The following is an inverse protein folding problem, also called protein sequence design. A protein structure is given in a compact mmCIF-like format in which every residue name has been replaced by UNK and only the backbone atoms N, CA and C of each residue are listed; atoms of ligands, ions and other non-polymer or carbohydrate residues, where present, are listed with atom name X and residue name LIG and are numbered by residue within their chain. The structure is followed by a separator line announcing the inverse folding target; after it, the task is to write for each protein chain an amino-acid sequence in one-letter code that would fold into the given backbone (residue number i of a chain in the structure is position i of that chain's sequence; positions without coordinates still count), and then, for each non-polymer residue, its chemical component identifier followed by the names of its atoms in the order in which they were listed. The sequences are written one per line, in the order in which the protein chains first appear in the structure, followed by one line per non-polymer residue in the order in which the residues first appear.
data_IF_155508229012
#
_entry.id   IF_155508229012
#
_cell.length_a   1.000
_cell.length_b   1.000
_cell.length_c   1.000
_cell.angle_alpha   90.00
_cell.angle_beta   90.00
_cell.angle_gamma   90.00
#
_symmetry.space_group_name_H-M   'P 1'
#
loop_
_entity.id
_entity.type
_entity.pdbx_description
1 polymer ?
#
# COMPACT_ATOMS: atom_id res chain seq x y z
N UNK A 1 6.32 -37.54 13.88
CA UNK A 1 7.29 -35.90 13.74
C UNK A 1 7.04 -35.16 12.76
N UNK A 2 7.12 -34.33 13.25
CA UNK A 2 6.49 -32.79 12.18
C UNK A 2 6.56 -32.46 11.14
N UNK A 3 7.60 -32.94 10.67
CA UNK A 3 8.49 -33.09 8.97
C UNK A 3 9.50 -32.70 8.99
N UNK A 4 10.08 -32.52 7.37
CA UNK A 4 11.68 -31.82 7.52
C UNK A 4 11.22 -30.64 7.21
N UNK A 5 11.17 -29.55 7.36
CA UNK A 5 11.75 -28.33 6.83
C UNK A 5 13.12 -27.63 5.86
N UNK A 6 12.63 -27.00 4.29
CA UNK A 6 13.77 -26.28 3.90
C UNK A 6 13.37 -25.15 3.18
N UNK A 7 14.37 -24.54 3.19
CA UNK A 7 14.04 -22.72 2.50
C UNK A 7 14.50 -22.61 1.24
N UNK A 8 13.78 -22.41 -0.04
CA UNK A 8 14.13 -22.70 -1.54
C UNK A 8 14.82 -21.27 -1.82
N UNK A 9 15.19 -21.43 -2.83
CA UNK A 9 16.33 -20.29 -3.64
C UNK A 9 15.41 -18.58 -3.23
N UNK A 10 14.08 -18.95 -3.31
CA UNK A 10 12.90 -18.00 -3.41
C UNK A 10 13.07 -17.46 -1.80
N UNK A 11 13.49 -17.81 -0.73
CA UNK A 11 12.94 -17.66 0.58
C UNK A 11 11.90 -18.05 0.95
N UNK A 12 10.86 -18.76 -0.13
CA UNK A 12 10.11 -19.46 1.08
C UNK A 12 9.96 -20.84 1.50
N UNK A 13 9.32 -21.23 2.52
CA UNK A 13 9.55 -22.73 3.01
C UNK A 13 8.78 -23.60 2.73
N UNK A 14 9.09 -24.69 2.41
CA UNK A 14 8.28 -25.76 1.91
C UNK A 14 8.80 -27.03 3.58
N UNK A 15 7.57 -27.47 4.49
CA UNK A 15 7.80 -28.84 5.32
C UNK A 15 7.29 -29.98 4.52
N UNK A 16 8.16 -30.94 4.72
CA UNK A 16 7.61 -32.09 3.87
C UNK A 16 7.03 -33.30 4.84
N UNK A 17 6.08 -33.97 4.69
CA UNK A 17 5.42 -34.37 6.04
C UNK A 17 5.66 -36.21 6.07
N UNK A 18 5.94 -36.95 7.06
CA UNK A 18 5.86 -38.17 6.86
C UNK A 18 5.04 -38.95 5.73
N UNK A 19 3.55 -38.77 5.54
CA UNK A 19 3.51 -39.34 4.08
C UNK A 19 3.12 -38.95 2.99
N UNK A 20 4.64 -37.50 2.67
CA UNK A 20 4.95 -37.34 1.95
C UNK A 20 4.14 -36.10 0.74
N UNK A 21 3.14 -35.45 1.76
CA UNK A 21 2.56 -34.14 1.91
C UNK A 21 3.75 -33.31 2.00
N UNK A 22 3.32 -32.31 1.61
CA UNK A 22 3.85 -30.88 1.85
C UNK A 22 2.97 -29.75 1.95
N UNK A 23 3.72 -28.77 2.93
CA UNK A 23 3.30 -27.31 3.16
C UNK A 23 4.09 -26.69 2.47
N UNK A 24 3.82 -25.42 1.58
CA UNK A 24 4.21 -23.91 1.26
C UNK A 24 4.34 -23.24 1.65
N UNK A 25 4.83 -21.90 2.44
CA UNK A 25 5.13 -21.30 2.83
C UNK A 25 5.66 -19.98 1.97
N UNK A 26 5.26 -19.15 1.64
CA UNK A 26 5.81 -17.97 0.78
C UNK A 26 6.55 -16.95 1.17
N UNK A 27 6.37 -16.72 3.00
CA UNK A 27 7.31 -16.25 3.29
C UNK A 27 7.40 -14.89 2.83
N UNK A 28 6.34 -14.37 2.39
CA UNK A 28 6.78 -12.92 2.04
C UNK A 28 6.97 -12.37 0.95
N UNK A 29 7.30 -13.02 0.08
CA UNK A 29 8.28 -13.25 -0.98
C UNK A 29 7.28 -12.40 -2.26
N UNK A 30 6.10 -12.96 -2.35
CA UNK A 30 5.19 -12.50 -3.19
C UNK A 30 4.11 -11.52 -3.12
N UNK A 31 4.17 -11.12 -1.94
CA UNK A 31 3.47 -10.03 -1.38
C UNK A 31 3.04 -8.68 -2.30
N UNK A 32 3.94 -8.69 -3.42
CA UNK A 32 4.07 -7.49 -4.30
C UNK A 32 3.29 -7.64 -5.44
N UNK A 33 2.71 -9.15 -5.75
CA UNK A 33 2.04 -9.70 -6.90
C UNK A 33 0.68 -8.99 -6.79
N UNK A 34 0.40 -7.72 -7.87
CA UNK A 34 -0.83 -7.40 -7.69
C UNK A 34 -1.78 -8.54 -8.45
N UNK A 35 -3.30 -8.19 -8.80
CA UNK A 35 -4.08 -9.00 -9.13
C UNK A 35 -3.67 -9.42 -10.61
N UNK A 36 -3.98 -10.48 -10.86
CA UNK A 36 -3.47 -11.28 -12.56
C UNK A 36 -1.95 -11.30 -12.47
N UNK A 37 -0.97 -11.50 -11.35
CA UNK A 37 0.15 -11.11 -11.83
C UNK A 37 -0.06 -12.93 -10.89
N UNK A 38 1.29 -13.66 -11.86
CA UNK A 38 1.90 -14.86 -10.94
C UNK A 38 3.09 -14.92 -11.07
N UNK A 39 3.53 -15.58 -10.08
CA UNK A 39 5.09 -16.44 -10.21
C UNK A 39 4.71 -18.14 -9.48
N UNK A 40 6.17 -18.52 -10.10
CA UNK A 40 6.36 -19.61 -10.07
C UNK A 40 7.91 -19.89 -9.12
N UNK A 41 7.75 -21.23 -8.29
CA UNK A 41 8.15 -21.30 -7.16
C UNK A 41 8.31 -23.35 -7.54
N UNK A 42 9.84 -24.16 -7.56
CA UNK A 42 9.81 -25.31 -7.36
C UNK A 42 10.85 -25.57 -6.61
N UNK A 43 10.79 -26.85 -6.16
CA UNK A 43 11.71 -27.71 -5.56
C UNK A 43 11.83 -29.18 -6.33
N UNK A 44 12.80 -30.05 -5.91
CA UNK A 44 12.46 -31.61 -6.57
C UNK A 44 12.63 -32.26 -4.87
N UNK A 45 12.09 -33.19 -5.53
CA UNK A 45 11.97 -34.45 -4.57
C UNK A 45 12.35 -35.86 -5.35
N UNK A 46 12.68 -36.89 -4.62
CA UNK A 46 13.06 -38.40 -4.89
C UNK A 46 12.34 -39.28 -4.71
N UNK A 47 12.23 -40.09 -5.44
CA UNK A 47 11.39 -41.48 -5.12
C UNK A 47 12.14 -42.38 -4.89
N UNK A 48 11.93 -43.60 -3.94
CA UNK A 48 12.48 -44.64 -3.98
C UNK A 48 11.41 -45.71 -4.20
N UNK A 49 11.91 -47.22 -4.63
CA UNK A 49 11.01 -48.60 -5.00
C UNK A 49 11.16 -49.39 -3.65
N UNK A 50 12.40 -48.69 -2.90
CA UNK A 50 12.52 -49.57 -1.74
C UNK A 50 13.52 -50.74 -1.80
N UNK A 51 13.89 -50.58 -3.30
CA UNK A 51 15.10 -51.73 -3.77
C UNK A 51 16.51 -51.28 -3.73
N UNK A 52 16.78 -49.82 -4.49
CA UNK A 52 17.68 -49.31 -4.10
C UNK A 52 17.95 -48.55 -5.26
N UNK A 53 16.99 -48.62 -6.53
CA UNK A 53 16.23 -47.72 -7.27
C UNK A 53 15.57 -46.02 -6.79
N UNK A 54 16.08 -45.42 -7.45
CA UNK A 54 15.69 -43.67 -7.24
C UNK A 54 15.03 -43.40 -8.36
N UNK A 55 14.59 -42.49 -8.16
CA UNK A 55 13.68 -41.21 -9.47
C UNK A 55 13.50 -39.96 -8.63
N UNK A 56 13.49 -39.05 -9.94
CA UNK A 56 13.60 -37.62 -9.41
C UNK A 56 12.70 -37.14 -10.29
N UNK A 57 11.63 -35.81 -9.53
CA UNK A 57 11.12 -35.38 -10.06
C UNK A 57 10.53 -33.93 -9.64
N UNK A 58 9.64 -32.69 -9.76
CA UNK A 58 9.92 -31.50 -9.80
C UNK A 58 8.11 -31.28 -9.28
N UNK A 59 8.15 -30.65 -8.16
CA UNK A 59 6.92 -29.94 -7.54
C UNK A 59 6.98 -28.57 -7.85
N UNK A 60 6.15 -28.18 -9.52
CA UNK A 60 6.29 -26.33 -9.34
C UNK A 60 4.77 -26.32 -8.67
N UNK A 61 4.77 -25.07 -8.05
CA UNK A 61 3.85 -23.72 -7.65
C UNK A 61 3.41 -22.96 -8.30
N UNK A 62 2.28 -22.53 -8.71
CA UNK A 62 1.84 -21.31 -9.56
C UNK A 62 1.61 -20.34 -7.91
N UNK A 63 1.76 -19.34 -7.74
CA UNK A 63 1.45 -17.97 -6.85
C UNK A 63 0.79 -17.30 -7.74
N UNK A 64 -0.64 -16.84 -7.41
CA UNK A 64 -1.36 -15.85 -7.76
C UNK A 64 -1.05 -14.65 -7.11
N UNK A 65 -1.02 -13.03 -7.41
CA UNK A 65 -1.36 -12.31 -6.61
C UNK A 65 -2.66 -12.12 -6.27
N UNK A 66 -2.50 -10.92 -5.39
CA UNK A 66 -3.93 -10.58 -4.85
C UNK A 66 -4.15 -8.71 -5.02
N UNK A 67 -4.84 -7.92 -4.81
CA UNK A 67 -4.84 -6.32 -4.84
C UNK A 67 -4.22 -6.48 -2.81
N UNK A 68 -3.58 -5.84 -2.84
CA UNK A 68 -3.55 -5.16 -1.49
C UNK A 68 -3.49 -3.36 -1.08
N UNK A 69 -4.58 -3.35 -0.35
CA UNK A 69 -4.84 -1.84 0.14
C UNK A 69 -3.59 -1.00 0.03
N UNK A 70 -3.45 0.31 -0.63
CA UNK A 70 -2.47 1.27 -0.81
C UNK A 70 -2.19 1.65 1.42
N UNK A 71 -1.38 2.74 1.29
CA UNK A 71 -0.87 2.78 2.52
C UNK A 71 -0.91 4.70 2.69
N UNK A 72 -1.61 5.00 3.32
CA UNK A 72 -1.67 6.67 3.35
C UNK A 72 -1.02 6.94 4.53
N UNK A 73 0.22 7.85 4.89
CA UNK A 73 1.04 8.53 5.17
C UNK A 73 0.29 9.86 6.01
N UNK A 74 0.48 10.57 7.10
CA UNK A 74 0.12 12.04 7.67
C UNK A 74 1.22 12.59 6.95
N UNK A 75 0.67 13.96 6.39
CA UNK A 75 1.19 14.79 5.62
C UNK A 75 1.24 15.97 6.82
N UNK A 76 2.29 16.89 7.21
CA UNK A 76 2.21 17.86 7.37
C UNK A 76 3.34 19.12 7.07
N UNK A 77 2.41 20.50 7.17
CA UNK A 77 3.14 21.75 6.47
C UNK A 77 3.14 22.90 7.56
N UNK A 78 4.07 23.94 7.35
CA UNK A 78 3.88 25.04 7.85
C UNK A 78 3.80 26.14 7.21
N UNK A 79 2.95 27.30 7.20
CA UNK A 79 2.79 28.25 6.85
C UNK A 79 2.26 29.51 7.45
N UNK A 80 2.18 30.76 7.55
CA UNK A 80 1.91 32.19 7.46
C UNK A 80 0.59 32.10 7.34
N UNK A 81 -0.30 33.04 8.24
CA UNK A 81 -1.47 33.71 7.86
C UNK A 81 -1.76 34.14 6.29
N UNK A 82 -0.84 34.65 5.33
CA UNK A 82 -1.26 35.46 5.05
C UNK A 82 -0.40 34.44 3.31
N UNK A 83 -0.18 33.32 3.16
CA UNK A 83 0.92 32.50 2.35
C UNK A 83 -0.10 31.17 2.22
N UNK A 84 -0.37 31.06 0.71
CA UNK A 84 -0.68 29.78 0.59
C UNK A 84 0.03 29.02 0.39
N UNK A 85 -0.25 27.41 0.74
CA UNK A 85 1.09 26.41 0.44
C UNK A 85 0.47 25.30 -0.35
N UNK A 86 1.09 25.10 -1.71
CA UNK A 86 0.65 24.24 -2.84
C UNK A 86 1.89 22.93 -1.94
N UNK A 87 1.54 21.51 -2.24
CA UNK A 87 2.06 21.03 -1.98
C UNK A 87 1.35 19.44 -2.73
N UNK A 88 2.22 18.22 -2.50
CA UNK A 88 1.36 16.96 -3.12
C UNK A 88 1.49 15.98 -2.08
N UNK A 89 0.36 15.65 -1.48
CA UNK A 89 0.22 14.58 -0.27
C UNK A 89 0.08 12.92 -0.57
N UNK A 90 0.51 12.82 -1.77
CA UNK A 90 0.83 11.52 -2.08
C UNK A 90 2.37 10.80 -2.00
N UNK A 91 2.85 11.75 -2.29
CA UNK A 91 4.48 11.56 -2.32
C UNK A 91 5.01 10.61 -0.94
N UNK A 92 4.50 10.59 -0.11
CA UNK A 92 4.62 10.04 1.45
C UNK A 92 3.79 8.50 1.37
N UNK A 93 2.79 8.91 0.75
CA UNK A 93 2.05 7.26 0.65
C UNK A 93 2.91 6.39 -0.86
N UNK A 94 2.27 5.23 -0.45
CA UNK A 94 2.45 3.47 -1.08
C UNK A 94 1.36 2.65 -1.10
N UNK A 95 1.86 1.45 -2.34
CA UNK A 95 1.23 0.66 -2.63
C UNK A 95 1.89 -0.06 -2.49
N UNK A 96 1.43 -1.64 -1.64
CA UNK A 96 2.47 -2.86 -1.62
C UNK A 96 3.05 -3.58 -2.99
N UNK A 97 1.55 -3.28 -4.08
CA UNK A 97 1.70 -3.79 -5.03
C UNK A 97 2.66 -2.83 -6.49
N UNK A 98 2.66 -1.83 -5.91
CA UNK A 98 3.07 -0.65 -6.96
C UNK A 98 2.22 -0.23 -7.86
N UNK A 99 0.78 0.16 -7.42
CA UNK A 99 -0.31 0.93 -8.19
C UNK A 99 0.71 1.82 -8.07
N UNK A 100 -0.62 2.71 -9.30
CA UNK A 100 -0.38 4.27 -8.81
C UNK A 100 -1.30 5.00 -8.19
N UNK A 101 -1.13 5.83 -7.25
CA UNK A 101 -2.04 6.41 -6.18
C UNK A 101 -2.94 7.69 -6.83
N UNK A 102 -3.96 8.09 -6.55
CA UNK A 102 -4.89 8.57 -7.00
C UNK A 102 -5.57 9.32 -5.20
N UNK A 103 -6.50 10.35 -5.43
CA UNK A 103 -6.65 11.20 -4.05
C UNK A 103 -8.23 10.92 -4.39
N UNK A 104 -9.26 9.99 -3.69
CA UNK A 104 -10.47 9.95 -4.21
C UNK A 104 -11.81 10.37 -3.51
N UNK A 105 -11.01 11.11 -2.16
CA UNK A 105 -11.99 12.06 -1.29
C UNK A 105 -11.12 12.57 -0.58
N UNK A 106 -11.95 14.20 -0.21
CA UNK A 106 -11.58 14.53 1.04
C UNK A 106 -12.65 14.50 2.41
N UNK A 107 -12.32 14.13 3.39
CA UNK A 107 -12.79 13.68 4.16
C UNK A 107 -13.96 12.76 3.70
N UNK A 108 -15.56 13.03 3.54
CA UNK A 108 -16.55 12.42 2.67
C UNK A 108 -17.06 12.52 1.10
N UNK A 109 -16.06 13.90 0.63
CA UNK A 109 -16.31 14.32 -0.30
C UNK A 109 -15.93 13.96 -1.66
N UNK A 110 -16.28 13.02 -2.50
CA UNK A 110 -15.33 12.45 -3.92
C UNK A 110 -14.87 13.54 -4.21
N UNK A 111 -13.59 13.61 -4.64
CA UNK A 111 -13.32 14.32 -5.62
C UNK A 111 -13.24 14.08 -7.31
N UNK A 112 -13.89 15.34 -8.20
CA UNK A 112 -14.36 15.13 -9.76
C UNK A 112 -12.69 15.43 -10.11
N UNK A 113 -12.76 14.67 -11.65
CA UNK A 113 -11.33 14.95 -12.30
C UNK A 113 -10.77 16.77 -12.67
N UNK A 114 -11.88 17.63 -12.29
CA UNK A 114 -11.07 19.20 -12.33
C UNK A 114 -10.93 19.38 -10.96
N UNK A 115 -10.97 18.38 -9.98
CA UNK A 115 -10.77 19.03 -8.50
C UNK A 115 -11.78 19.36 -7.55
N UNK A 116 -11.08 19.80 -6.39
CA UNK A 116 -12.96 19.88 -5.23
C UNK A 116 -12.07 21.30 -4.71
N UNK A 117 -12.85 22.86 -4.30
CA UNK A 117 -12.81 23.06 -2.97
C UNK A 117 -13.44 23.02 -2.04
N UNK A 118 -12.65 22.57 -1.05
CA UNK A 118 -13.09 22.02 0.41
C UNK A 118 -13.35 23.41 1.09
N UNK A 119 -14.38 23.97 1.99
CA UNK A 119 -13.69 25.25 3.22
C UNK A 119 -13.68 23.53 4.23
N UNK A 120 -13.13 24.27 5.10
CA UNK A 120 -12.27 23.72 6.31
C UNK A 120 -13.20 24.35 7.20
N UNK A 121 -13.38 23.71 8.64
CA UNK A 121 -13.91 23.99 9.97
C UNK A 121 -13.74 25.47 10.46
N UNK A 122 -12.61 26.02 10.66
CA UNK A 122 -11.80 26.98 10.44
C UNK A 122 -12.34 27.95 9.84
N UNK A 123 -12.77 27.86 8.44
CA UNK A 123 -12.74 28.70 7.59
C UNK A 123 -11.70 29.13 6.48
N UNK A 124 -10.85 28.46 6.55
CA UNK A 124 -9.93 27.81 5.66
C UNK A 124 -10.58 27.16 4.38
N UNK A 125 -9.53 27.47 3.70
CA UNK A 125 -10.06 26.08 2.09
C UNK A 125 -9.04 25.85 1.82
N UNK A 126 -9.32 24.13 0.98
CA UNK A 126 -8.64 23.71 0.00
C UNK A 126 -8.91 23.41 -1.16
N UNK A 127 -8.24 23.48 -2.19
CA UNK A 127 -8.28 22.73 -3.45
C UNK A 127 -7.52 21.61 -3.28
N UNK A 128 -8.11 20.44 -3.99
CA UNK A 128 -7.29 19.38 -3.59
C UNK A 128 -7.82 18.70 -5.09
N UNK A 129 -6.91 18.06 -5.80
CA UNK A 129 -6.66 17.43 -7.02
C UNK A 129 -6.72 15.99 -7.43
N UNK A 130 -7.05 15.00 -8.24
CA UNK A 130 -7.28 13.54 -7.69
C UNK A 130 -5.41 13.33 -8.36
N UNK A 131 -4.18 14.13 -7.91
CA UNK A 131 -3.00 13.40 -8.46
C UNK A 131 -2.46 13.74 -7.40
N UNK A 132 -3.22 14.03 -6.15
CA UNK A 132 -2.51 14.83 -4.77
C UNK A 132 -1.95 15.93 -5.13
N UNK A 133 -2.09 17.10 -5.78
CA UNK A 133 -1.78 18.38 -5.47
C UNK A 133 -2.70 18.82 -4.96
N UNK A 134 -2.43 19.86 -3.73
CA UNK A 134 -3.42 20.53 -3.22
C UNK A 134 -2.92 21.99 -2.86
N UNK A 135 -3.94 23.17 -2.77
CA UNK A 135 -3.43 24.64 -2.31
C UNK A 135 -4.68 24.71 -1.33
N UNK A 136 -3.55 25.04 -0.43
CA UNK A 136 -4.06 25.34 1.15
C UNK A 136 -4.15 26.70 1.20
N UNK A 137 -5.31 27.80 1.05
CA UNK A 137 -5.16 29.28 1.49
C UNK A 137 -5.94 29.30 2.72
N UNK A 138 -5.53 30.00 4.03
CA UNK A 138 -5.92 30.53 5.12
C UNK A 138 -7.26 31.51 5.19
N UNK A 139 -7.37 31.94 3.95
CA UNK A 139 -8.74 32.46 3.51
C UNK A 139 -8.84 34.08 4.52
N UNK A 140 -8.00 34.50 5.09
CA UNK A 140 -7.78 35.41 6.11
C UNK A 140 -8.48 34.83 7.41
N UNK A 141 -8.64 33.85 7.97
CA UNK A 141 -9.32 33.58 9.04
C UNK A 141 -8.06 33.47 10.39
N UNK A 142 -6.60 33.52 9.90
CA UNK A 142 -5.61 33.69 10.84
C UNK A 142 -4.79 35.13 11.11
N UNK A 143 -5.87 36.18 10.36
CA UNK A 143 -5.04 37.54 9.96
C UNK A 143 -4.53 38.12 11.49
N UNK A 144 -5.65 37.95 12.27
CA UNK A 144 -5.35 38.45 13.62
C UNK A 144 -3.94 37.61 14.64
N UNK A 145 -4.23 36.35 14.25
CA UNK A 145 -3.19 35.38 15.07
C UNK A 145 -1.95 36.15 15.57
N UNK A 146 -1.69 36.66 17.01
CA UNK A 146 -0.80 37.03 17.21
C UNK A 146 0.56 36.91 17.69
N UNK A 147 2.26 37.50 17.43
CA UNK A 147 3.13 37.31 17.21
C UNK A 147 3.44 35.72 18.12
N UNK A 148 4.46 35.18 17.56
CA UNK A 148 4.98 34.09 18.43
C UNK A 148 3.42 32.54 18.89
N UNK A 149 2.04 33.17 18.72
CA UNK A 149 0.95 31.94 18.90
C UNK A 149 1.22 31.30 17.19
N UNK A 150 0.93 29.93 17.42
CA UNK A 150 0.65 29.16 16.29
C UNK A 150 -1.09 28.13 16.59
N UNK A 151 -1.11 27.95 15.38
CA UNK A 151 -2.86 27.41 15.64
C UNK A 151 -2.61 25.64 14.15
N UNK A 152 -3.50 24.79 14.21
CA UNK A 152 -3.31 23.88 13.81
C UNK A 152 -4.66 24.09 13.07
N UNK A 153 -4.82 23.46 11.32
CA UNK A 153 -6.09 22.89 10.84
C UNK A 153 -5.40 21.72 10.24
N UNK A 154 -6.71 20.99 9.88
CA UNK A 154 -6.69 19.73 9.30
C UNK A 154 -7.82 19.19 8.32
N UNK A 155 -7.30 18.10 7.51
CA UNK A 155 -8.08 17.51 6.85
C UNK A 155 -8.08 16.15 6.64
N UNK A 156 -8.73 15.22 6.76
CA UNK A 156 -8.76 13.93 6.14
C UNK A 156 -8.63 13.63 4.40
N UNK A 157 -8.05 12.77 4.09
CA UNK A 157 -7.99 12.82 2.95
C UNK A 157 -7.80 10.60 1.94
N UNK A 158 -8.55 10.92 1.27
CA UNK A 158 -8.65 8.98 0.84
C UNK A 158 -7.82 8.70 -0.25
N UNK A 159 -6.39 7.85 -0.41
CA UNK A 159 -5.93 7.85 -1.74
C UNK A 159 -6.72 6.28 -1.98
N UNK A 160 -6.92 5.79 -3.19
CA UNK A 160 -7.25 4.35 -3.85
C UNK A 160 -6.05 4.37 -5.13
N UNK A 161 -6.11 2.97 -5.06
CA UNK A 161 -5.09 2.26 -6.08
C UNK A 161 -6.22 1.59 -6.87
N UNK A 162 -7.19 2.10 -7.01
CA UNK A 162 -8.92 2.26 -8.22
C UNK A 162 -9.27 0.87 -7.89
N UNK A 163 -8.74 0.05 -6.75
CA UNK A 163 -9.83 -1.24 -6.05
C UNK A 163 -9.96 -0.95 -4.87
N UNK A 164 -8.81 -0.50 -4.01
CA UNK A 164 -9.31 -0.67 -3.05
C UNK A 164 -8.66 0.96 -2.02
N UNK A 165 -9.16 1.58 -0.72
CA UNK A 165 -8.96 2.50 -0.27
C UNK A 165 -8.42 2.91 1.05
N UNK A 166 -7.69 3.62 1.37
CA UNK A 166 -6.92 4.01 2.53
C UNK A 166 -6.99 5.89 2.94
N UNK A 167 -6.75 6.06 4.25
CA UNK A 167 -7.29 7.13 4.86
C UNK A 167 -6.56 7.76 5.76
N UNK A 168 -5.53 8.65 5.42
CA UNK A 168 -5.04 9.61 6.13
C UNK A 168 -5.35 11.37 6.89
#
# INVERSE_FOLDING_TARGET
SDGDTFVLPSGAEVTVLPDGSYTYNPNGKYDSLGPDETATDSFPYTMTDGNGEYDSALVTITIGGMNDPPVADDDSETTTPFTTVTTNIVLNDSDPDGDDLTVSKVGETPIPPEGISVGLDDGATVFVYPNGTIEYDPNGVYDDLGDGVTTEDCFPYTVTDGSDDATA
#
